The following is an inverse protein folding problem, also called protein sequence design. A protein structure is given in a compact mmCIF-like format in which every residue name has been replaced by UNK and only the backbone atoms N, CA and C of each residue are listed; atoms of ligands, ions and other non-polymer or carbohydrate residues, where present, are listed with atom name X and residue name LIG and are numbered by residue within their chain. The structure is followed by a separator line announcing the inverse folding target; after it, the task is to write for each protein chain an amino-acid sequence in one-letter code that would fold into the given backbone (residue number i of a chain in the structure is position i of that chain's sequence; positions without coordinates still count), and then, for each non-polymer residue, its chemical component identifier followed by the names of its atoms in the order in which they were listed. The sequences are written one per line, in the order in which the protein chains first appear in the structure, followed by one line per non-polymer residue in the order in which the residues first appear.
data_IF_772054071067
#
_entry.id   IF_772054071067
#
_cell.length_a   1.000
_cell.length_b   1.000
_cell.length_c   1.000
_cell.angle_alpha   90.00
_cell.angle_beta   90.00
_cell.angle_gamma   90.00
#
_symmetry.space_group_name_H-M   'P 1'
#
loop_
_entity.id
_entity.type
_entity.pdbx_description
1 polymer ?
#
# COMPACT_ATOMS: atom_id res chain seq x y z
N UNK A 1 -20.56 17.55 13.51
CA UNK A 1 -19.65 17.39 12.28
C UNK A 1 -20.10 16.13 11.13
N UNK A 2 -20.18 16.50 10.10
CA UNK A 2 -21.23 15.06 9.53
C UNK A 2 -20.26 14.20 8.91
N UNK A 3 -20.50 13.13 9.25
CA UNK A 3 -20.15 11.26 8.83
C UNK A 3 -20.17 11.22 7.59
N UNK A 4 -19.40 11.65 6.46
CA UNK A 4 -19.38 11.07 5.44
C UNK A 4 -19.03 9.79 4.87
N UNK A 5 -19.77 8.64 5.42
CA UNK A 5 -20.07 7.79 4.49
C UNK A 5 -19.32 7.35 3.29
N UNK A 6 -18.25 7.23 2.84
CA UNK A 6 -17.58 7.46 1.61
C UNK A 6 -18.24 6.02 1.03
N UNK A 7 -19.87 5.77 0.47
CA UNK A 7 -20.32 4.95 0.00
C UNK A 7 -19.55 4.45 -1.24
N UNK A 8 -18.73 3.38 -1.35
CA UNK A 8 -18.25 2.98 -2.31
C UNK A 8 -19.59 2.52 -3.46
N UNK A 9 -19.85 3.14 -4.37
CA UNK A 9 -20.48 3.19 -5.02
C UNK A 9 -19.94 1.92 -6.42
N UNK A 10 -20.24 0.68 -6.12
CA UNK A 10 -19.62 -0.27 -6.98
C UNK A 10 -20.72 -0.14 -8.22
N UNK A 11 -20.18 0.19 -9.26
CA UNK A 11 -21.02 0.14 -10.48
C UNK A 11 -21.58 -1.25 -10.81
N UNK A 12 -22.56 -1.22 -10.79
CA UNK A 12 -23.19 -3.09 -10.89
C UNK A 12 -22.89 -2.68 -12.59
N UNK A 13 -22.28 -3.89 -13.15
CA UNK A 13 -22.25 -4.31 -14.43
C UNK A 13 -23.63 -4.28 -15.07
N UNK A 14 -24.45 -3.85 -15.56
CA UNK A 14 -25.66 -4.16 -16.22
C UNK A 14 -25.52 -4.46 -17.50
N UNK A 15 -25.29 -5.99 -17.52
CA UNK A 15 -25.24 -6.74 -19.02
C UNK A 15 -26.38 -6.71 -19.72
N UNK A 16 -27.01 -5.52 -20.23
CA UNK A 16 -28.14 -5.76 -21.24
C UNK A 16 -27.76 -6.88 -22.35
N UNK A 17 -27.94 -8.02 -22.00
CA UNK A 17 -28.25 -8.83 -23.13
C UNK A 17 -29.12 -8.92 -23.52
N UNK A 18 -29.30 -9.52 -24.86
CA UNK A 18 -30.47 -8.89 -25.71
C UNK A 18 -31.69 -10.34 -26.01
N UNK A 19 -32.70 -9.43 -26.17
CA UNK A 19 -34.17 -9.68 -25.85
C UNK A 19 -34.22 -11.23 -26.38
N UNK A 20 -34.99 -12.35 -25.97
CA UNK A 20 -35.39 -13.53 -26.00
C UNK A 20 -36.44 -14.14 -25.54
N UNK A 21 -37.83 -13.48 -25.42
CA UNK A 21 -38.69 -14.09 -25.03
C UNK A 21 -38.74 -14.10 -23.25
N UNK A 22 -39.43 -13.23 -22.61
CA UNK A 22 -39.29 -12.90 -21.17
C UNK A 22 -40.11 -14.51 -20.64
N UNK A 23 -40.20 -15.13 -20.56
CA UNK A 23 -40.28 -16.29 -20.08
C UNK A 23 -39.52 -17.45 -19.54
N UNK A 24 -38.24 -17.06 -20.12
CA UNK A 24 -36.78 -17.91 -19.71
C UNK A 24 -35.97 -16.39 -19.16
N UNK A 25 -36.83 -15.68 -18.62
CA UNK A 25 -35.45 -14.93 -17.97
C UNK A 25 -35.47 -15.24 -16.52
N UNK A 26 -36.49 -15.76 -15.90
CA UNK A 26 -36.09 -16.21 -14.58
C UNK A 26 -35.18 -17.51 -14.52
N UNK A 27 -35.25 -18.76 -15.31
CA UNK A 27 -34.47 -19.52 -15.49
C UNK A 27 -33.05 -18.69 -15.63
N UNK A 28 -32.67 -18.06 -16.74
CA UNK A 28 -31.19 -17.68 -17.29
C UNK A 28 -30.88 -16.74 -15.50
N UNK A 29 -31.86 -15.97 -15.09
CA UNK A 29 -31.10 -15.16 -13.92
C UNK A 29 -30.81 -16.12 -12.81
N UNK A 30 -31.24 -17.14 -12.50
CA UNK A 30 -31.48 -18.38 -11.56
C UNK A 30 -30.12 -19.09 -11.73
N UNK A 31 -29.83 -19.66 -13.06
CA UNK A 31 -28.47 -20.22 -13.81
C UNK A 31 -26.96 -19.36 -13.65
N UNK A 32 -27.10 -18.04 -13.55
CA UNK A 32 -26.48 -16.78 -13.41
C UNK A 32 -26.16 -16.42 -12.09
N UNK A 33 -26.67 -16.07 -11.08
CA UNK A 33 -27.33 -16.53 -9.49
C UNK A 33 -26.41 -17.53 -9.06
N UNK A 34 -26.28 -18.99 -9.52
CA UNK A 34 -25.92 -20.36 -9.02
C UNK A 34 -24.30 -20.13 -9.74
N UNK A 35 -24.59 -19.75 -10.87
CA UNK A 35 -22.58 -19.72 -11.53
C UNK A 35 -22.16 -18.78 -10.67
N UNK A 36 -22.76 -17.40 -10.18
CA UNK A 36 -21.68 -16.03 -9.39
C UNK A 36 -21.86 -16.90 -8.33
N UNK A 37 -22.31 -17.59 -7.49
CA UNK A 37 -22.54 -18.07 -6.41
C UNK A 37 -21.27 -18.79 -6.00
N UNK A 38 -20.99 -19.71 -7.30
CA UNK A 38 -20.10 -21.14 -6.95
C UNK A 38 -18.97 -20.57 -7.57
N UNK A 39 -18.96 -18.58 -8.33
CA UNK A 39 -17.41 -18.60 -8.68
C UNK A 39 -16.87 -17.87 -7.23
N UNK A 40 -17.88 -17.46 -6.90
CA UNK A 40 -17.22 -16.24 -5.38
C UNK A 40 -16.97 -17.47 -4.38
N UNK A 41 -17.56 -18.58 -3.86
CA UNK A 41 -17.01 -19.69 -3.11
C UNK A 41 -15.67 -20.13 -3.82
N UNK A 42 -15.32 -20.11 -5.35
CA UNK A 42 -14.58 -20.99 -5.36
C UNK A 42 -13.11 -19.79 -5.27
N UNK A 43 -13.39 -18.25 -5.49
CA UNK A 43 -12.25 -17.15 -5.12
C UNK A 43 -12.49 -17.09 -3.71
N UNK A 44 -13.11 -17.42 -3.26
CA UNK A 44 -13.18 -17.92 -1.79
C UNK A 44 -12.14 -18.53 -1.04
N UNK A 45 -12.31 -19.51 -1.14
CA UNK A 45 -11.08 -20.87 -1.38
C UNK A 45 -9.82 -20.39 -2.07
N UNK A 46 -9.37 -20.27 -2.87
CA UNK A 46 -8.56 -19.23 -3.40
C UNK A 46 -7.33 -18.52 -3.11
N UNK A 47 -8.77 -17.79 -2.53
CA UNK A 47 -8.15 -16.27 -1.07
C UNK A 47 -7.62 -16.90 0.16
N UNK A 48 -8.34 -18.03 0.35
CA UNK A 48 -7.97 -18.53 1.87
C UNK A 48 -6.45 -19.10 1.48
N UNK A 49 -5.96 -19.82 0.14
CA UNK A 49 -4.96 -20.80 0.24
C UNK A 49 -4.03 -19.86 0.18
N UNK A 50 -4.05 -18.81 -0.75
CA UNK A 50 -3.13 -17.79 -1.13
C UNK A 50 -2.64 -16.64 0.19
N UNK A 51 -3.57 -16.57 0.72
CA UNK A 51 -3.49 -15.83 2.54
C UNK A 51 -2.68 -17.06 3.04
N UNK A 52 -2.47 -18.23 3.17
CA UNK A 52 -2.12 -19.12 4.16
C UNK A 52 -0.26 -19.43 3.43
N UNK A 53 -0.23 -19.51 2.42
CA UNK A 53 1.00 -19.26 1.23
C UNK A 53 1.80 -18.26 1.88
N UNK A 54 0.55 -16.93 1.59
CA UNK A 54 1.91 -15.56 2.04
C UNK A 54 2.33 -15.57 3.66
N UNK A 55 1.34 -16.13 4.47
CA UNK A 55 1.62 -16.24 6.13
C UNK A 55 3.21 -17.12 6.09
N UNK A 56 3.26 -18.03 5.18
CA UNK A 56 4.26 -18.88 5.30
C UNK A 56 5.43 -18.46 4.67
N UNK A 57 5.38 -17.71 3.81
CA UNK A 57 6.66 -16.97 2.93
C UNK A 57 6.80 -16.05 4.59
N UNK A 58 6.04 -14.75 5.04
CA UNK A 58 6.51 -14.08 5.91
C UNK A 58 7.09 -14.72 6.94
N UNK A 59 6.90 -16.43 7.60
CA UNK A 59 7.50 -16.81 8.68
C UNK A 59 8.87 -16.95 8.17
N UNK A 60 8.75 -17.60 6.84
CA UNK A 60 10.18 -18.06 6.11
C UNK A 60 10.93 -16.71 5.98
N UNK A 61 11.04 -15.40 5.48
CA UNK A 61 11.44 -14.47 5.30
C UNK A 61 11.88 -13.76 6.90
N UNK A 62 11.26 -13.55 8.36
CA UNK A 62 11.39 -13.66 9.34
C UNK A 62 11.98 -14.12 10.16
N UNK A 63 12.73 -15.78 9.35
CA UNK A 63 13.30 -16.31 10.18
C UNK A 63 14.95 -16.46 9.21
N UNK A 64 14.79 -15.75 7.93
CA UNK A 64 15.84 -15.24 7.72
C UNK A 64 16.22 -13.65 7.97
N UNK A 65 15.28 -12.93 8.63
CA UNK A 65 15.27 -11.80 9.11
C UNK A 65 15.86 -11.84 10.50
N UNK A 66 15.92 -12.42 11.55
CA UNK A 66 16.59 -12.47 13.07
C UNK A 66 17.62 -12.18 12.85
N UNK A 67 18.39 -11.61 13.06
CA UNK A 67 20.06 -11.46 13.32
C UNK A 67 20.44 -12.59 14.16
N UNK A 68 21.64 -13.59 13.30
CA UNK A 68 22.23 -14.48 13.74
C UNK A 68 22.23 -14.31 15.15
N UNK A 69 21.52 -14.92 15.98
CA UNK A 69 22.55 -15.01 17.14
C UNK A 69 23.52 -15.36 17.31
N UNK A 70 24.54 -14.48 17.68
CA UNK A 70 26.06 -15.20 17.85
C UNK A 70 26.05 -16.84 18.13
N UNK A 71 26.10 -17.53 17.54
CA UNK A 71 26.61 -19.22 17.52
C UNK A 71 27.36 -19.18 18.89
N UNK A 72 27.95 -19.67 19.59
CA UNK A 72 28.87 -19.69 20.58
C UNK A 72 30.00 -20.35 19.91
N UNK A 73 30.91 -19.49 19.95
CA UNK A 73 32.43 -20.41 18.79
C UNK A 73 32.55 -21.38 19.43
N UNK A 74 32.44 -22.76 18.66
CA UNK A 74 32.76 -23.93 19.47
C UNK A 74 34.23 -23.85 18.62
N UNK A 75 35.40 -24.41 18.94
CA UNK A 75 36.39 -24.03 17.98
C UNK A 75 36.53 -25.81 17.54
N UNK A 76 36.11 -26.10 16.00
CA UNK A 76 36.09 -27.17 15.61
C UNK A 76 36.08 -26.97 13.99
N UNK A 77 37.45 -27.71 13.61
CA UNK A 77 37.99 -27.58 12.53
C UNK A 77 37.37 -28.59 11.61
N UNK A 78 35.98 -28.30 11.41
CA UNK A 78 35.31 -29.09 10.32
C UNK A 78 34.31 -28.36 10.01
N UNK A 79 34.35 -27.49 8.94
CA UNK A 79 33.10 -27.26 8.16
C UNK A 79 33.58 -26.87 6.27
N UNK A 80 33.37 -28.12 5.54
CA UNK A 80 33.09 -28.41 4.70
C UNK A 80 31.57 -28.61 3.87
N UNK A 81 31.21 -27.45 3.46
CA UNK A 81 30.12 -27.37 2.27
C UNK A 81 29.44 -26.42 2.39
N UNK A 82 29.91 -25.37 1.48
CA UNK A 82 29.18 -24.67 0.58
C UNK A 82 27.55 -24.89 0.67
N UNK A 83 26.86 -23.87 0.14
CA UNK A 83 26.91 -22.93 -0.71
C UNK A 83 26.05 -21.01 -0.77
N UNK A 84 27.16 -20.01 -0.48
CA UNK A 84 26.38 -18.78 -0.84
C UNK A 84 27.30 -17.78 -1.16
N UNK A 85 26.78 -17.06 -1.87
CA UNK A 85 27.54 -15.51 -2.34
C UNK A 85 28.57 -15.86 -4.02
N UNK A 86 27.56 -16.07 -5.14
CA UNK A 86 28.03 -15.18 -6.01
C UNK A 86 26.97 -13.91 -5.76
N UNK A 87 27.92 -12.98 -5.17
CA UNK A 87 27.39 -11.44 -5.21
C UNK A 87 28.73 -10.89 -5.44
N UNK A 88 28.67 -10.60 -6.92
CA UNK A 88 29.55 -9.54 -7.25
C UNK A 88 30.00 -8.53 -6.66
N UNK A 89 30.90 -8.17 -6.08
CA UNK A 89 31.60 -7.56 -5.18
C UNK A 89 31.42 -5.71 -6.49
N UNK A 90 30.36 -5.21 -7.00
CA UNK A 90 30.31 -3.79 -7.24
C UNK A 90 31.02 -2.80 -6.13
N UNK A 91 32.10 -1.95 -6.01
CA UNK A 91 32.54 -0.75 -5.64
C UNK A 91 31.39 -0.12 -5.09
N UNK A 92 30.42 -0.45 -3.88
CA UNK A 92 29.80 0.23 -3.17
C UNK A 92 30.23 1.27 -2.54
N UNK A 93 30.25 2.75 -2.89
CA UNK A 93 30.79 3.58 -2.32
C UNK A 93 30.55 4.27 -0.91
N UNK A 94 30.98 4.04 -0.11
CA UNK A 94 30.69 4.72 1.29
C UNK A 94 29.17 5.43 1.95
N UNK A 95 27.75 5.09 1.90
CA UNK A 95 26.70 6.30 1.68
C UNK A 95 26.02 6.02 0.35
N UNK A 96 26.12 4.69 -0.44
CA UNK A 96 25.43 4.78 -1.67
C UNK A 96 24.21 3.41 -1.58
N UNK A 97 23.38 3.68 -0.90
CA UNK A 97 22.19 2.75 -0.76
C UNK A 97 22.38 1.57 -2.60
N UNK A 98 21.86 0.71 -2.07
CA UNK A 98 21.34 -0.64 -3.39
C UNK A 98 20.50 0.10 -4.11
N UNK A 99 20.35 0.13 -4.99
CA UNK A 99 18.73 0.08 -6.18
C UNK A 99 17.35 0.05 -5.06
N UNK A 100 17.49 -1.55 -4.46
CA UNK A 100 15.92 -1.49 -3.99
C UNK A 100 15.99 -0.93 -2.61
N UNK A 101 17.35 -0.45 -2.10
CA UNK A 101 16.76 0.28 -0.77
C UNK A 101 16.69 1.36 -0.87
N UNK A 102 17.28 2.10 -1.87
CA UNK A 102 16.75 3.23 -2.34
C UNK A 102 15.31 3.74 -3.03
N UNK A 103 14.89 2.27 -3.47
CA UNK A 103 13.25 2.78 -3.87
C UNK A 103 12.43 2.02 -3.01
N UNK A 104 12.61 1.87 -2.04
CA UNK A 104 11.88 1.56 -0.78
C UNK A 104 12.07 3.03 0.17
N UNK A 105 12.75 3.17 0.16
CA UNK A 105 13.35 4.41 0.99
C UNK A 105 12.31 6.00 0.49
N UNK A 106 12.50 5.92 -1.06
CA UNK A 106 11.70 6.85 -1.78
C UNK A 106 10.49 6.98 -1.66
N UNK A 107 9.89 5.58 -1.91
CA UNK A 107 8.62 5.08 -1.40
C UNK A 107 8.00 5.58 -0.55
N UNK A 108 8.69 5.22 0.95
CA UNK A 108 7.96 5.55 2.25
C UNK A 108 8.23 7.53 2.59
N UNK A 109 9.16 7.82 2.04
CA UNK A 109 9.16 9.25 2.16
C UNK A 109 8.22 9.64 0.95
N UNK A 110 7.86 9.42 0.23
CA UNK A 110 6.47 9.98 -0.79
C UNK A 110 5.61 9.17 0.02
N UNK A 111 4.76 8.22 0.61
CA UNK A 111 3.79 7.98 1.69
C UNK A 111 3.94 8.78 2.75
N UNK A 112 4.81 9.26 3.54
CA UNK A 112 5.09 10.23 4.54
C UNK A 112 4.90 11.36 4.28
N UNK A 113 4.96 11.87 2.87
CA UNK A 113 4.23 13.85 2.34
C UNK A 113 2.78 13.21 2.24
N UNK A 114 2.45 12.47 1.57
CA UNK A 114 0.77 12.06 1.12
C UNK A 114 0.06 12.17 2.47
N UNK A 115 0.40 11.59 3.52
CA UNK A 115 -0.09 11.70 5.22
C UNK A 115 0.00 13.00 5.90
N UNK A 116 1.32 13.52 5.39
CA UNK A 116 1.51 14.79 5.99
C UNK A 116 0.58 15.90 5.58
N UNK A 117 -0.01 15.70 4.02
CA UNK A 117 -0.45 16.87 3.54
C UNK A 117 -2.27 16.55 3.67
N UNK A 118 -2.27 15.21 3.80
CA UNK A 118 -3.87 14.82 4.28
C UNK A 118 -4.11 15.08 5.75
N UNK A 119 -3.26 14.78 6.63
CA UNK A 119 -2.89 15.39 7.73
C UNK A 119 -3.43 16.87 8.04
N UNK A 120 -2.57 17.74 7.26
CA UNK A 120 -2.41 19.08 7.26
C UNK A 120 -3.38 19.67 6.61
N UNK A 121 -4.33 20.01 6.88
CA UNK A 121 -5.17 21.05 6.47
C UNK A 121 -4.52 22.65 6.22
N UNK A 122 -4.63 23.11 6.19
CA UNK A 122 -4.22 24.95 6.13
C UNK A 122 -4.85 25.29 7.52
N UNK A 123 -4.17 25.13 8.59
CA UNK A 123 -4.67 25.35 10.10
C UNK A 123 -4.27 26.79 10.38
N UNK A 124 -4.98 27.32 10.29
CA UNK A 124 -5.21 29.24 10.10
C UNK A 124 -5.18 29.53 11.78
N UNK A 125 -3.96 28.51 12.59
CA UNK A 125 -4.10 28.48 14.22
C UNK A 125 -3.77 29.97 14.79
N UNK A 126 -3.24 30.88 13.88
CA UNK A 126 -3.20 32.43 14.53
C UNK A 126 -4.16 33.13 14.00
N UNK A 127 -5.09 33.06 14.01
CA UNK A 127 -6.54 34.04 13.65
C UNK A 127 -5.95 35.75 13.98
N UNK A 128 -5.71 35.97 14.51
CA UNK A 128 -4.91 37.51 14.85
C UNK A 128 -4.10 37.63 13.76
N UNK A 129 -2.97 36.98 13.43
CA UNK A 129 -1.63 37.79 12.68
C UNK A 129 -2.71 37.73 10.87
N UNK A 130 -3.78 36.68 10.83
CA UNK A 130 -4.64 36.56 9.49
C UNK A 130 -5.49 37.91 9.12
N UNK A 131 -5.89 38.68 10.52
CA UNK A 131 -6.69 39.52 10.28
C UNK A 131 -5.75 40.83 10.09
N UNK A 132 -4.64 41.15 11.27
CA UNK A 132 -4.18 41.98 10.89
C UNK A 132 -3.07 42.10 9.57
N UNK A 133 -2.72 40.84 9.08
CA UNK A 133 -2.42 41.04 7.42
C UNK A 133 -3.00 41.32 6.24
N UNK A 134 -4.37 41.30 6.73
CA UNK A 134 -5.75 41.66 5.97
C UNK A 134 -5.91 43.01 6.08
N UNK A 135 -5.67 43.74 6.59
CA UNK A 135 -5.70 44.88 7.25
C UNK A 135 -4.54 46.04 6.50
N UNK A 136 -3.29 45.11 6.87
CA UNK A 136 -2.14 46.19 6.14
C UNK A 136 -2.28 46.30 4.82
N UNK A 137 -2.06 47.39 4.59
CA UNK A 137 -1.69 48.16 3.18
C UNK A 137 -0.56 47.12 1.93
N UNK A 138 -1.14 47.24 1.03
CA UNK A 138 -0.41 46.33 0.16
C UNK A 138 0.27 46.95 -0.96
N UNK A 139 0.98 47.28 -1.94
CA UNK A 139 1.24 47.75 -2.82
C UNK A 139 2.32 46.03 -4.19
N UNK A 140 1.14 45.72 -4.89
CA UNK A 140 1.67 44.37 -5.58
C UNK A 140 1.89 43.54 -4.54
N UNK A 141 1.30 43.37 -3.62
CA UNK A 141 1.04 41.98 -3.36
C UNK A 141 2.17 41.71 -1.60
N UNK A 142 3.00 43.26 -1.57
CA UNK A 142 3.77 42.83 -0.61
C UNK A 142 3.39 44.24 0.36
N UNK A 143 3.48 44.13 2.07
CA UNK A 143 3.14 45.06 2.82
C UNK A 143 3.76 46.10 2.82
N UNK A 144 3.66 47.45 2.81
CA UNK A 144 4.13 48.37 2.60
C UNK A 144 4.46 48.78 4.21
N UNK A 145 5.28 49.37 4.57
CA UNK A 145 5.95 50.38 6.16
C UNK A 145 4.85 51.45 6.20
N UNK A 146 3.71 51.24 7.62
CA UNK A 146 3.24 52.37 7.63
C UNK A 146 3.60 53.27 8.34
#
# INVERSE_FOLDING_TARGET
MNHNEDQIIVPIPIRVNQLGSGQNLWSQLSTELIAARDENMSLSRELFQAKFQNLQLEKVLLGFAEPFKPIPRIDSSLSLASTTSNVDNSSYSIGAYSREVREQKILKYKQKIKERRQKSHLSRKFTGRSIIAKQKLRIKGRFVKS
#
